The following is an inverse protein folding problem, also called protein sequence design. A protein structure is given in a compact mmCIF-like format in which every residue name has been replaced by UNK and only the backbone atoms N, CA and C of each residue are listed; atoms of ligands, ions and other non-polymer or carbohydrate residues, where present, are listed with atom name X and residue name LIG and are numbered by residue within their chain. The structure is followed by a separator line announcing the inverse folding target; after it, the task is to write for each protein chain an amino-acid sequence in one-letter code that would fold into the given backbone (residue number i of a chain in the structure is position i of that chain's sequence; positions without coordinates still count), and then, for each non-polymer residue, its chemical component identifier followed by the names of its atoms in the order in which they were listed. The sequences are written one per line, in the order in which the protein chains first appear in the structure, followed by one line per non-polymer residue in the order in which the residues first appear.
data_IF_602693397858
#
_entry.id   IF_602693397858
#
_cell.length_a   1.000
_cell.length_b   1.000
_cell.length_c   1.000
_cell.angle_alpha   90.00
_cell.angle_beta   90.00
_cell.angle_gamma   90.00
#
_symmetry.space_group_name_H-M   'P 1'
#
loop_
_entity.id
_entity.type
_entity.pdbx_description
1 polymer ?
#
# COMPACT_ATOMS: atom_id res chain seq x y z
N UNK A 1 8.70 -52.99 -4.68
CA UNK A 1 7.41 -52.60 -4.02
C UNK A 1 8.04 -51.49 -3.50
N UNK A 2 7.39 -49.98 -3.90
CA UNK A 2 7.70 -49.10 -2.57
C UNK A 2 8.26 -48.18 -2.52
N UNK A 3 8.74 -47.06 -3.87
CA UNK A 3 9.82 -46.03 -3.04
C UNK A 3 8.83 -44.99 -1.94
N UNK A 4 9.86 -44.75 -0.56
CA UNK A 4 9.24 -44.22 0.29
C UNK A 4 9.71 -42.53 -0.24
N UNK A 5 8.40 -42.23 -0.96
CA UNK A 5 8.55 -40.46 -1.02
C UNK A 5 8.15 -40.12 0.76
N UNK A 6 9.34 -39.45 0.81
CA UNK A 6 9.04 -38.82 2.60
C UNK A 6 8.24 -37.52 2.09
N UNK A 7 7.29 -36.60 2.08
CA UNK A 7 6.74 -35.52 1.89
C UNK A 7 7.09 -35.03 3.03
N UNK A 8 8.22 -33.93 3.03
CA UNK A 8 8.42 -32.89 3.98
C UNK A 8 7.05 -31.56 4.06
N UNK A 9 6.43 -32.07 4.85
CA UNK A 9 5.42 -30.97 4.82
C UNK A 9 5.96 -30.10 5.75
N UNK A 10 6.20 -28.76 5.75
CA UNK A 10 6.37 -27.45 6.19
C UNK A 10 4.96 -26.73 6.67
N UNK A 11 4.60 -26.83 7.66
CA UNK A 11 3.80 -25.83 8.41
C UNK A 11 4.24 -24.56 8.40
N UNK A 12 4.11 -23.58 6.88
CA UNK A 12 4.34 -22.03 7.47
C UNK A 12 3.76 -21.95 8.32
N UNK A 13 3.86 -21.55 9.47
CA UNK A 13 3.45 -20.53 10.68
C UNK A 13 2.63 -19.83 9.74
N UNK A 14 1.22 -19.75 9.92
CA UNK A 14 0.51 -18.64 9.14
C UNK A 14 1.09 -16.99 9.83
N UNK A 15 2.35 -16.23 9.77
CA UNK A 15 2.78 -15.43 10.10
C UNK A 15 2.04 -13.99 9.42
N UNK A 16 1.16 -13.41 10.27
CA UNK A 16 0.83 -12.06 10.10
C UNK A 16 1.56 -10.62 10.06
N UNK A 17 1.44 -10.08 8.86
CA UNK A 17 1.77 -8.40 8.80
C UNK A 17 0.69 -7.31 9.27
N UNK A 18 1.65 -6.10 9.92
CA UNK A 18 0.10 -5.23 10.31
C UNK A 18 0.88 -4.16 9.46
N UNK A 19 0.05 -3.75 8.75
CA UNK A 19 0.14 -1.89 8.12
C UNK A 19 -0.57 -1.13 8.70
N UNK A 20 0.60 -0.12 9.47
CA UNK A 20 -0.31 1.19 10.33
C UNK A 20 -0.33 2.54 9.42
N UNK A 21 -1.38 2.41 8.44
CA UNK A 21 -2.03 3.50 7.91
C UNK A 21 -2.17 4.96 8.43
N UNK A 22 -1.40 5.85 8.18
CA UNK A 22 -1.08 7.33 8.95
C UNK A 22 -2.13 8.69 7.97
N UNK A 23 -3.10 9.01 9.04
CA UNK A 23 -3.67 9.98 8.54
C UNK A 23 -2.76 11.42 8.25
N UNK A 24 -2.35 11.76 7.38
CA UNK A 24 -2.16 12.68 6.89
C UNK A 24 -3.01 14.29 6.36
N UNK A 25 -3.16 15.61 6.83
CA UNK A 25 -3.91 16.53 7.11
C UNK A 25 -3.15 17.49 6.34
N UNK A 26 -3.16 18.48 5.56
CA UNK A 26 -2.76 19.35 5.35
C UNK A 26 -3.67 20.77 4.93
N UNK A 27 -3.33 22.07 5.37
CA UNK A 27 -3.98 23.11 5.15
C UNK A 27 -3.61 24.19 4.33
N UNK A 28 -4.45 24.10 3.08
CA UNK A 28 -4.40 25.29 1.91
C UNK A 28 -4.98 26.22 2.25
N UNK A 29 -4.87 27.59 2.36
CA UNK A 29 -5.72 29.01 1.93
C UNK A 29 -7.20 28.61 2.39
N UNK A 30 -7.69 28.45 3.28
CA UNK A 30 -8.82 28.50 3.34
C UNK A 30 -10.03 27.04 3.62
N UNK A 31 -9.23 25.79 3.15
CA UNK A 31 -9.98 24.82 2.92
C UNK A 31 -9.00 23.61 3.50
N UNK A 32 -9.92 22.87 4.67
CA UNK A 32 -9.50 21.35 4.54
C UNK A 32 -9.59 20.37 4.36
N UNK A 33 -7.85 19.69 3.71
CA UNK A 33 -7.51 19.16 2.97
C UNK A 33 -7.37 17.94 4.18
N UNK A 34 -7.48 16.08 3.68
CA UNK A 34 -7.17 14.94 4.64
C UNK A 34 -7.56 14.17 3.87
N UNK A 35 -6.16 13.32 3.93
CA UNK A 35 -5.87 11.93 3.15
C UNK A 35 -6.69 10.89 4.36
N UNK A 36 -7.93 10.42 3.53
CA UNK A 36 -8.73 9.29 4.74
C UNK A 36 -7.83 8.09 4.72
N UNK A 37 -7.40 7.34 5.60
CA UNK A 37 -7.28 5.99 5.76
C UNK A 37 -7.77 5.10 6.90
N UNK A 38 -7.91 3.43 6.78
CA UNK A 38 -8.44 2.76 7.70
C UNK A 38 -8.10 2.89 9.01
N UNK A 39 -8.88 3.16 9.73
CA UNK A 39 -9.14 3.29 11.37
C UNK A 39 -8.24 1.90 12.50
N UNK A 40 -8.60 1.06 11.99
CA UNK A 40 -7.80 -0.19 12.07
C UNK A 40 -6.73 -0.46 11.40
N UNK A 41 -5.49 -1.41 11.41
CA UNK A 41 -4.40 -2.17 10.92
C UNK A 41 -4.82 -2.72 9.87
N UNK A 42 -4.15 -2.91 9.01
CA UNK A 42 -4.29 -3.92 7.75
C UNK A 42 -3.60 -5.67 8.11
N UNK A 43 -4.19 -6.47 8.49
CA UNK A 43 -3.69 -7.81 8.81
C UNK A 43 -3.66 -8.78 7.80
N UNK A 44 -2.31 -8.91 7.32
CA UNK A 44 -2.38 -9.89 5.91
C UNK A 44 -1.36 -10.74 6.17
N UNK A 45 -1.12 -12.14 4.99
CA UNK A 45 -0.30 -13.13 4.93
C UNK A 45 0.75 -12.64 4.78
N UNK A 46 1.82 -13.41 4.94
CA UNK A 46 3.19 -13.15 4.35
C UNK A 46 3.06 -14.12 2.88
N UNK A 47 3.39 -12.94 2.07
CA UNK A 47 3.55 -13.45 0.50
C UNK A 47 1.90 -13.41 -0.28
N UNK A 48 0.74 -12.85 0.49
CA UNK A 48 -0.12 -12.30 0.33
C UNK A 48 -0.14 -11.12 -0.37
N UNK A 49 -1.33 -10.88 -1.53
CA UNK A 49 -1.15 -9.43 -1.90
C UNK A 49 -2.11 -8.55 -1.32
N UNK A 50 -1.81 -6.93 -0.84
CA UNK A 50 -3.16 -6.21 0.04
C UNK A 50 -3.50 -4.91 -0.46
N UNK A 51 -4.26 -4.33 -0.53
CA UNK A 51 -4.52 -3.16 -0.46
C UNK A 51 -4.71 -2.48 0.56
N UNK A 52 -3.91 -1.44 0.47
CA UNK A 52 -4.33 -0.24 1.79
C UNK A 52 -4.85 0.92 1.44
N UNK A 53 -6.08 1.01 1.55
CA UNK A 53 -7.06 1.78 1.54
C UNK A 53 -6.53 3.49 1.90
N UNK A 54 -6.90 4.31 0.81
CA UNK A 54 -6.17 5.61 0.75
C UNK A 54 -6.87 6.53 0.26
N UNK A 55 -7.57 7.82 0.74
CA UNK A 55 -8.34 8.60 -0.72
C UNK A 55 -8.22 10.17 0.06
N UNK A 56 -8.12 11.39 -0.80
CA UNK A 56 -8.92 12.54 -0.46
C UNK A 56 -10.31 12.57 0.25
N UNK A 57 -10.65 13.52 1.19
CA UNK A 57 -11.41 13.93 1.59
C UNK A 57 -11.06 15.74 1.51
N UNK A 58 -12.18 16.64 0.88
CA UNK A 58 -13.25 16.38 -0.09
C UNK A 58 -12.74 15.78 -1.70
N UNK A 59 -13.46 14.72 -2.16
CA UNK A 59 -12.94 13.83 -3.10
C UNK A 59 -12.49 14.94 -4.09
N UNK A 60 -10.94 14.47 -4.88
CA UNK A 60 -10.51 15.84 -6.05
C UNK A 60 -9.46 14.55 -6.67
N UNK A 61 -9.29 15.13 -7.84
CA UNK A 61 -8.66 14.57 -9.19
C UNK A 61 -6.69 14.61 -8.63
N UNK A 62 -6.45 13.62 -8.49
CA UNK A 62 -4.97 13.04 -7.63
C UNK A 62 -3.63 12.87 -8.90
N UNK A 63 -4.93 12.97 -10.42
CA UNK A 63 -3.85 12.57 -11.52
C UNK A 63 -2.28 13.68 -11.63
N UNK A 64 -2.44 14.77 -11.43
CA UNK A 64 -1.51 15.82 -11.34
C UNK A 64 -0.82 15.97 -10.08
N UNK A 65 -0.89 15.04 -8.78
CA UNK A 65 -0.58 15.30 -7.70
C UNK A 65 0.53 14.13 -7.54
N UNK A 66 1.75 14.56 -6.99
CA UNK A 66 2.84 13.90 -6.36
C UNK A 66 2.59 12.79 -5.25
N UNK A 67 1.97 11.71 -5.12
CA UNK A 67 1.77 10.47 -4.14
C UNK A 67 3.03 10.08 -3.99
N UNK A 68 3.47 10.17 -2.14
CA UNK A 68 4.52 9.46 -1.59
C UNK A 68 3.47 8.27 -0.70
N UNK A 69 3.86 7.25 -0.60
CA UNK A 69 4.05 6.02 0.22
C UNK A 69 5.10 5.75 1.23
N UNK A 70 5.24 5.91 2.34
CA UNK A 70 6.24 5.97 3.21
C UNK A 70 5.81 4.53 4.57
N UNK A 71 6.88 4.50 4.71
CA UNK A 71 6.96 3.67 6.29
C UNK A 71 7.23 4.78 7.15
N UNK A 72 6.68 4.01 8.50
CA UNK A 72 7.21 5.14 9.33
C UNK A 72 8.44 5.69 9.42
N UNK A 73 8.79 7.07 9.58
CA UNK A 73 9.88 7.94 9.91
C UNK A 73 10.56 7.44 8.20
N UNK A 74 10.29 6.95 7.64
CA UNK A 74 11.36 6.78 6.29
C UNK A 74 10.99 7.32 4.89
N UNK A 75 10.37 8.77 5.04
CA UNK A 75 10.48 9.80 3.92
C UNK A 75 11.17 9.42 2.97
N UNK A 76 12.66 9.96 2.83
CA UNK A 76 13.39 9.38 2.17
C UNK A 76 13.42 8.13 1.22
N UNK A 77 12.53 7.09 1.62
CA UNK A 77 12.70 5.72 1.48
C UNK A 77 11.42 5.54 0.95
N UNK A 78 10.71 5.81 0.07
CA UNK A 78 8.93 5.45 -0.24
C UNK A 78 8.85 4.10 -0.63
N UNK A 79 7.80 3.54 0.02
CA UNK A 79 7.44 2.52 -0.65
C UNK A 79 6.71 2.39 -2.19
N UNK A 80 6.18 3.45 -2.42
CA UNK A 80 5.62 4.02 -3.80
C UNK A 80 5.87 5.84 -4.25
N UNK A 81 6.78 6.21 -5.14
CA UNK A 81 6.18 7.32 -5.54
C UNK A 81 5.73 7.60 -7.05
N UNK A 82 4.39 7.97 -7.23
CA UNK A 82 4.01 8.67 -8.40
C UNK A 82 3.91 10.05 -8.50
N UNK A 83 4.23 10.35 -9.59
CA UNK A 83 4.83 11.48 -10.24
C UNK A 83 4.69 11.95 -11.44
N UNK A 84 4.39 12.85 -11.85
CA UNK A 84 4.18 13.06 -13.35
C UNK A 84 3.42 12.46 -14.12
N UNK A 85 2.10 11.71 -13.60
CA UNK A 85 1.90 10.66 -14.19
C UNK A 85 1.94 8.88 -14.26
N UNK A 86 2.87 8.74 -13.74
CA UNK A 86 3.22 7.69 -13.58
C UNK A 86 4.08 7.30 -12.45
N UNK A 87 4.14 6.07 -11.76
CA UNK A 87 4.97 5.58 -10.89
C UNK A 87 6.49 5.03 -11.43
N UNK A 88 7.11 5.80 -10.07
CA UNK A 88 9.06 6.14 -10.31
C UNK A 88 9.37 4.88 -9.57
N UNK A 89 10.75 4.27 -10.68
CA UNK A 89 11.02 3.13 -10.14
C UNK A 89 12.59 3.65 -9.18
N UNK A 90 12.49 3.92 -7.85
CA UNK A 90 13.59 4.25 -6.68
C UNK A 90 13.92 3.45 -5.90
N UNK A 91 13.20 2.23 -5.14
CA UNK A 91 13.64 1.02 -4.48
C UNK A 91 13.10 0.01 -5.12
N UNK A 92 14.77 -0.72 -5.18
CA UNK A 92 14.35 -2.39 -5.31
C UNK A 92 13.77 -2.92 -4.83
N UNK A 93 13.65 -2.98 -3.02
CA UNK A 93 12.89 -4.20 -2.35
C UNK A 93 11.24 -3.74 -2.48
N UNK A 94 10.70 -2.73 -3.19
CA UNK A 94 9.31 -2.62 -3.45
C UNK A 94 8.90 -2.92 -5.46
N UNK A 95 9.89 -2.36 -5.70
CA UNK A 95 10.00 -2.88 -7.82
C UNK A 95 8.97 -4.19 -7.64
N UNK A 96 8.62 -3.41 -8.74
CA UNK A 96 7.45 -4.40 -8.96
C UNK A 96 6.74 -4.91 -8.12
N UNK A 97 6.37 -4.58 -6.84
CA UNK A 97 5.46 -4.98 -5.88
C UNK A 97 4.36 -3.88 -5.29
N UNK A 98 4.90 -2.88 -5.28
CA UNK A 98 4.03 -1.63 -5.15
C UNK A 98 3.34 -1.10 -6.34
N UNK A 99 2.16 -0.68 -6.17
CA UNK A 99 0.99 0.15 -7.32
C UNK A 99 -0.07 0.94 -7.06
N UNK A 100 -0.52 1.09 -7.27
CA UNK A 100 -1.78 2.33 -7.17
C UNK A 100 -2.92 1.38 -7.66
N UNK A 101 -4.09 1.47 -6.67
CA UNK A 101 -5.33 0.34 -6.86
C UNK A 101 -6.62 1.10 -6.83
N UNK A 102 -7.64 0.49 -6.76
CA UNK A 102 -9.04 1.01 -6.42
C UNK A 102 -9.45 0.13 -5.10
N UNK A 103 -9.85 0.88 -4.28
CA UNK A 103 -10.26 0.54 -2.92
C UNK A 103 -11.58 -0.31 -3.16
N UNK A 104 -12.33 0.03 -4.12
CA UNK A 104 -14.09 -0.61 -4.31
C UNK A 104 -13.75 -0.32 -5.57
N UNK A 105 -14.71 -1.27 -6.02
CA UNK A 105 -15.31 -1.35 -8.02
C UNK A 105 -16.29 -0.09 -7.94
N UNK A 106 -16.79 0.49 -6.70
CA UNK A 106 -16.87 2.27 -6.86
C UNK A 106 -16.24 3.13 -7.30
N UNK A 107 -14.71 2.56 -7.01
CA UNK A 107 -13.93 4.11 -6.75
C UNK A 107 -13.55 4.72 -7.70
N UNK A 108 -13.31 5.77 -9.04
CA UNK A 108 -12.68 6.02 -9.62
C UNK A 108 -11.22 6.37 -9.95
N UNK A 109 -10.63 5.84 -9.19
CA UNK A 109 -9.41 5.66 -8.78
C UNK A 109 -8.96 7.41 -8.50
N UNK A 110 -7.86 7.30 -9.20
CA UNK A 110 -7.15 9.16 -8.73
C UNK A 110 -7.92 10.03 -9.16
N UNK A 111 -9.12 10.29 -9.91
CA UNK A 111 -9.49 11.02 -10.87
C UNK A 111 -10.57 11.47 -9.60
N UNK A 112 -10.85 10.34 -8.59
CA UNK A 112 -11.95 10.53 -7.32
C UNK A 112 -11.09 10.98 -6.15
N UNK A 113 -10.00 10.90 -6.20
CA UNK A 113 -8.84 10.95 -5.07
C UNK A 113 -8.29 9.58 -4.57
N UNK A 114 -8.55 8.60 -5.20
CA UNK A 114 -8.42 7.36 -4.72
C UNK A 114 -6.98 7.00 -4.76
N UNK A 115 -6.03 7.07 -3.57
CA UNK A 115 -4.81 6.76 -3.85
C UNK A 115 -3.90 5.75 -3.20
N UNK A 116 -4.88 4.72 -3.16
CA UNK A 116 -4.61 3.30 -2.40
C UNK A 116 -3.91 2.62 -3.24
N UNK A 117 -2.64 2.06 -1.76
CA UNK A 117 -1.82 1.11 -2.25
C UNK A 117 -1.95 -0.29 -2.46
N UNK A 118 -1.77 -0.77 -3.82
CA UNK A 118 -1.43 -2.13 -3.82
C UNK A 118 -0.21 -2.68 -3.48
N UNK A 119 0.25 -3.43 -2.34
CA UNK A 119 1.51 -4.28 -2.39
C UNK A 119 1.25 -5.90 -2.05
N UNK A 120 1.91 -6.37 -3.27
CA UNK A 120 2.04 -7.62 -3.45
C UNK A 120 3.25 -8.43 -2.80
N UNK A 121 3.32 -9.68 -2.70
CA UNK A 121 4.24 -10.66 -2.12
C UNK A 121 4.86 -10.51 -0.85
N UNK A 122 3.51 -9.58 0.10
CA UNK A 122 4.29 -9.42 1.59
C UNK A 122 5.27 -10.28 2.10
N UNK A 123 5.97 -9.27 2.63
CA UNK A 123 7.74 -9.80 3.78
C UNK A 123 7.22 -8.97 5.08
N UNK A 124 7.78 -10.00 5.91
CA UNK A 124 8.75 -9.09 7.46
C UNK A 124 9.31 -7.96 6.97
N UNK A 125 9.75 -7.73 6.03
CA UNK A 125 10.09 -6.39 6.27
C UNK A 125 8.86 -4.92 5.90
N UNK A 126 8.18 -5.52 5.23
CA UNK A 126 6.88 -4.79 5.27
C UNK A 126 5.78 -4.01 6.17
N UNK A 127 6.26 -4.84 7.78
CA UNK A 127 5.46 -4.72 8.80
C UNK A 127 6.29 -3.14 9.35
N UNK A 128 4.88 -2.46 9.28
CA UNK A 128 5.22 -0.78 9.78
C UNK A 128 4.44 -0.64 11.84
#
# INVERSE_FOLDING_TARGET
SRLNHRYHFSLRRNIIVRILPFLVSWTEKGDSRSVLVPGEPIVAHVGSTVIVPCWTSPPENAEALEIRWYRHDQFNNPVLLYNHGKIQDIQECFRNRSSLALRSDQSGGLKDGDVSLRLEKLTFQDED
#
